data_IF_673906768261
#
_entry.id   IF_673906768261
#
_cell.length_a   1.000
_cell.length_b   1.000
_cell.length_c   1.000
_cell.angle_alpha   90.00
_cell.angle_beta   90.00
_cell.angle_gamma   90.00
#
_symmetry.space_group_name_H-M   'P 1'
#
loop_
_entity.id
_entity.type
_entity.pdbx_description
1 polymer ?
#
# COMPACT_ATOMS: atom_id res chain seq x y z
N UNK A 1 -10.56 2.02 -23.01
CA UNK A 1 -10.67 0.73 -22.74
C UNK A 1 -10.98 0.88 -20.98
N UNK A 2 -11.61 -0.22 -20.52
CA UNK A 2 -11.74 0.10 -19.03
C UNK A 2 -11.77 -1.58 -18.42
N UNK A 3 -10.70 -1.88 -17.53
CA UNK A 3 -10.65 -3.36 -16.77
C UNK A 3 -11.05 -3.19 -15.67
N UNK A 4 -11.57 -4.19 -15.03
CA UNK A 4 -12.07 -4.16 -13.92
C UNK A 4 -11.55 -5.66 -13.32
N UNK A 5 -10.66 -5.47 -12.49
CA UNK A 5 -10.01 -6.32 -11.28
C UNK A 5 -10.18 -7.02 -10.00
N UNK A 6 -10.38 -8.15 -9.82
CA UNK A 6 -10.65 -8.76 -8.50
C UNK A 6 -9.53 -9.04 -7.89
N UNK A 7 -8.75 -9.27 -6.92
CA UNK A 7 -7.79 -9.29 -6.39
C UNK A 7 -7.39 -9.37 -5.47
N UNK A 8 -6.72 -10.73 -4.92
CA UNK A 8 -6.50 -10.32 -2.95
C UNK A 8 -4.88 -10.14 -3.00
N UNK A 9 -4.26 -10.41 -3.96
CA UNK A 9 -2.64 -9.98 -4.15
C UNK A 9 -2.16 -8.34 -4.39
N UNK A 10 -2.20 -7.86 -3.20
CA UNK A 10 -1.85 -6.37 -2.97
C UNK A 10 -0.95 -6.01 -3.64
N UNK A 11 0.22 -6.49 -4.29
CA UNK A 11 1.28 -6.79 -5.06
C UNK A 11 0.73 -6.31 -6.36
N UNK A 12 -0.53 -7.00 -7.27
CA UNK A 12 -0.95 -6.90 -7.86
C UNK A 12 -1.42 -6.01 -8.78
N UNK A 13 -2.26 -5.52 -7.35
CA UNK A 13 -3.03 -4.71 -7.35
C UNK A 13 -2.57 -2.94 -7.54
N UNK A 14 -1.41 -2.90 -6.65
CA UNK A 14 -0.28 -1.65 -6.73
C UNK A 14 0.40 -1.61 -7.92
N UNK A 15 0.85 -2.73 -8.76
CA UNK A 15 1.17 -3.01 -9.90
C UNK A 15 0.44 -2.23 -11.27
N UNK A 16 -0.93 -3.23 -11.15
CA UNK A 16 -1.66 -2.75 -12.38
C UNK A 16 -2.79 -1.64 -12.58
N UNK A 17 -3.44 -1.29 -11.00
CA UNK A 17 -4.58 -0.15 -10.85
C UNK A 17 -4.25 1.07 -10.58
N UNK A 18 -5.32 1.50 -11.88
CA UNK A 18 -4.75 2.83 -10.72
C UNK A 18 -5.67 3.62 -10.13
N UNK A 19 -6.93 2.74 -9.86
CA UNK A 19 -7.70 2.84 -9.02
C UNK A 19 -8.55 1.67 -7.91
N UNK A 20 -8.46 1.60 -6.90
CA UNK A 20 -8.84 0.56 -5.74
C UNK A 20 -10.20 0.72 -5.32
N UNK A 21 -11.17 0.06 -5.00
CA UNK A 21 -12.27 0.09 -4.33
C UNK A 21 -12.12 -1.86 -3.36
N UNK A 22 -11.82 -0.81 -2.40
CA UNK A 22 -12.08 -2.28 -0.86
C UNK A 22 -13.49 -1.89 -0.26
N UNK A 23 -14.08 -3.18 -0.65
CA UNK A 23 -14.94 -3.99 -0.54
C UNK A 23 -14.78 -5.11 1.12
N UNK A 24 -16.00 -4.58 2.28
CA UNK A 24 -16.27 -5.48 3.01
C UNK A 24 -17.48 -5.92 3.78
N UNK A 25 -18.16 -6.75 3.76
CA UNK A 25 -18.92 -7.05 4.46
C UNK A 25 -20.46 -6.38 3.57
N UNK A 26 -20.11 -6.34 1.60
CA UNK A 26 -21.24 -6.19 0.93
C UNK A 26 -21.05 -4.17 0.71
N UNK A 27 -20.29 -3.72 1.44
CA UNK A 27 -20.41 -2.24 1.55
C UNK A 27 -18.51 -1.72 1.33
N UNK A 28 -18.87 -0.65 0.30
CA UNK A 28 -17.33 0.43 0.37
C UNK A 28 -16.59 0.66 1.83
N UNK A 29 -15.87 -0.34 1.98
CA UNK A 29 -15.04 -0.01 2.76
C UNK A 29 -14.32 1.72 2.88
N UNK A 30 -13.37 1.84 1.63
CA UNK A 30 -12.78 2.81 1.18
C UNK A 30 -12.59 2.98 -0.56
N UNK A 31 -12.43 3.90 -1.16
CA UNK A 31 -11.83 4.01 -2.27
C UNK A 31 -10.92 4.97 -2.56
N UNK A 32 -9.70 4.99 -3.48
CA UNK A 32 -9.22 5.45 -3.86
C UNK A 32 -7.50 5.23 -4.66
N UNK A 33 -6.83 6.32 -4.89
CA UNK A 33 -5.34 5.60 -5.42
C UNK A 33 -5.00 4.38 -5.08
N UNK A 34 -4.44 3.68 -5.54
CA UNK A 34 -3.49 2.50 -5.02
C UNK A 34 -2.57 2.80 -3.78
N UNK A 35 -2.05 3.80 -3.56
CA UNK A 35 -0.93 4.64 -2.83
C UNK A 35 -1.71 4.74 -1.05
N UNK A 36 -3.04 5.31 -1.35
CA UNK A 36 -3.62 5.97 -0.87
C UNK A 36 -4.38 4.70 0.14
N UNK A 37 -5.01 3.61 -0.70
CA UNK A 37 -6.06 2.87 -0.05
C UNK A 37 -5.35 1.60 0.39
N UNK A 38 -4.27 1.02 -0.31
CA UNK A 38 -3.16 -0.12 0.25
C UNK A 38 -2.00 0.18 1.11
N UNK A 39 -1.90 1.36 1.88
CA UNK A 39 -1.61 2.07 2.76
C UNK A 39 -2.22 2.48 4.16
N UNK A 40 -3.61 2.50 3.85
CA UNK A 40 -4.38 2.79 4.92
C UNK A 40 -4.63 1.87 6.20
N UNK A 41 -4.55 2.02 7.56
CA UNK A 41 -4.56 1.90 8.47
C UNK A 41 -6.14 0.68 8.65
N UNK A 42 -6.80 1.23 7.83
CA UNK A 42 -8.73 0.39 7.59
C UNK A 42 -8.36 -0.28 7.18
N UNK A 43 -7.42 -0.79 6.37
CA UNK A 43 -7.12 -2.21 5.84
C UNK A 43 -6.88 -3.34 6.45
N UNK A 44 -5.75 -2.85 7.48
CA UNK A 44 -5.34 -4.05 8.34
C UNK A 44 -6.09 -4.01 9.42
N UNK A 45 -7.25 -3.38 9.82
CA UNK A 45 -8.16 -3.11 11.02
C UNK A 45 -9.15 -3.91 10.40
N UNK A 46 -9.16 -4.26 9.61
CA UNK A 46 -10.33 -5.02 8.56
C UNK A 46 -10.23 -6.24 8.40
N UNK A 47 -9.00 -6.82 8.36
CA UNK A 47 -8.24 -7.93 7.98
C UNK A 47 -7.73 -7.92 6.42
N UNK A 48 -7.88 -6.88 5.75
CA UNK A 48 -6.83 -7.07 4.41
C UNK A 48 -5.43 -7.18 4.84
N UNK A 49 -4.72 -7.84 3.86
CA UNK A 49 -3.42 -8.10 3.51
C UNK A 49 -3.01 -6.63 2.52
N UNK A 50 -1.42 -6.77 3.72
CA UNK A 50 -0.67 -5.36 3.28
C UNK A 50 0.59 -6.27 2.50
N UNK A 51 1.41 -5.20 2.01
CA UNK A 51 2.41 -5.60 0.63
C UNK A 51 3.58 -5.66 1.65
N UNK A 52 4.46 -6.61 1.70
CA UNK A 52 5.43 -6.70 2.87
C UNK A 52 6.63 -5.45 2.62
N UNK A 53 6.81 -4.85 1.30
CA UNK A 53 7.04 -3.43 1.37
C UNK A 53 6.47 -2.42 2.17
N UNK A 54 5.06 -2.49 2.32
CA UNK A 54 4.37 -1.41 3.65
C UNK A 54 4.32 -1.80 4.44
N UNK A 55 4.50 -2.86 5.10
CA UNK A 55 5.11 -4.07 6.10
C UNK A 55 6.36 -2.96 6.82
N UNK A 56 7.31 -3.40 6.00
CA UNK A 56 8.75 -3.23 6.25
C UNK A 56 8.98 -1.60 6.92
N UNK A 57 8.22 -1.06 5.99
CA UNK A 57 8.16 0.51 5.88
C UNK A 57 7.55 1.26 6.95
N UNK A 58 6.40 0.71 7.52
CA UNK A 58 5.45 0.91 8.33
C UNK A 58 6.21 0.58 9.78
N UNK A 59 6.63 -0.70 9.85
CA UNK A 59 7.30 -0.47 11.32
C UNK A 59 8.84 -0.36 11.27
N UNK A 60 9.27 0.18 9.95
CA UNK A 60 10.60 1.35 10.13
C UNK A 60 10.24 2.65 10.50
N UNK A 61 8.89 3.08 9.99
CA UNK A 61 8.84 4.40 10.54
C UNK A 61 8.59 4.49 12.09
N UNK A 62 8.09 3.29 12.58
CA UNK A 62 7.75 3.78 14.35
C UNK A 62 9.16 3.60 14.96
N UNK A 63 10.57 2.88 13.93
CA UNK A 63 11.77 3.19 14.68
C UNK A 63 12.34 4.44 14.22
N UNK A 64 11.78 4.95 13.62
CA UNK A 64 12.28 6.74 13.25
C UNK A 64 13.61 6.03 11.70
N UNK A 65 13.43 4.80 11.34
CA UNK A 65 14.16 4.67 9.92
C UNK A 65 13.57 4.58 8.17
N UNK A 66 12.50 5.08 8.71
CA UNK A 66 12.04 5.48 7.25
C UNK A 66 11.16 7.04 7.92
N UNK A 67 11.91 7.46 6.18
CA UNK A 67 11.65 9.55 6.90
C UNK A 67 10.86 10.26 5.76
N UNK A 68 10.31 9.10 4.61
CA UNK A 68 9.05 9.24 4.38
C UNK A 68 7.96 9.76 4.61
N UNK A 69 7.24 10.67 4.18
CA UNK A 69 5.58 10.44 4.35
C UNK A 69 4.75 9.79 4.01
N UNK A 70 4.59 8.96 2.93
CA UNK A 70 4.61 7.79 1.97
C UNK A 70 5.16 7.02 2.88
N UNK A 71 4.46 5.71 2.78
CA UNK A 71 4.57 4.75 2.85
C UNK A 71 4.45 3.53 1.02
N UNK A 72 5.50 3.18 0.59
CA UNK A 72 5.60 2.46 -0.28
C UNK A 72 4.62 1.02 -0.56
N UNK A 73 4.12 0.73 -1.78
CA UNK A 73 3.64 0.11 -2.05
C UNK A 73 3.98 -1.53 -3.47
N UNK A 74 5.13 -0.96 -3.23
CA UNK A 74 6.10 -1.71 -4.29
C UNK A 74 7.32 -1.48 -3.77
N UNK A 75 7.92 -2.61 -4.22
CA UNK A 75 9.58 -2.91 -4.14
C UNK A 75 10.57 -1.63 -4.37
N UNK A 76 10.54 -1.19 -5.79
CA UNK A 76 11.07 -0.16 -6.09
C UNK A 76 10.55 1.37 -5.15
N UNK A 77 9.87 1.66 -5.09
CA UNK A 77 9.44 2.79 -3.70
C UNK A 77 9.78 2.57 -2.33
N UNK A 78 10.05 0.84 -1.96
CA UNK A 78 10.38 0.44 -0.65
C UNK A 78 12.06 0.70 -0.69
N UNK A 79 12.82 0.30 -2.06
CA UNK A 79 14.24 0.63 -2.13
C UNK A 79 14.58 1.82 -1.95
N UNK A 80 14.12 2.73 -2.95
CA UNK A 80 14.18 4.24 -2.80
C UNK A 80 14.12 4.66 -1.66
N UNK A 81 13.37 4.69 -0.99
CA UNK A 81 12.94 4.68 0.29
C UNK A 81 13.52 4.78 1.65
N UNK A 82 14.28 3.44 1.22
CA UNK A 82 15.40 3.12 2.53
C UNK A 82 17.05 3.71 1.96
N UNK A 83 17.39 4.03 0.71
CA UNK A 83 18.19 4.69 0.35
C UNK A 83 19.12 5.69 1.28
N UNK A 84 19.85 6.05 2.15
CA UNK A 84 20.34 6.80 2.18
C UNK A 84 21.01 7.71 1.09
N UNK A 85 20.15 8.96 0.75
CA UNK A 85 20.70 10.12 0.24
C UNK A 85 21.69 10.84 1.45
N UNK A 86 23.07 9.98 0.90
CA UNK A 86 24.12 11.00 1.87
C UNK A 86 24.13 12.59 1.00
N UNK A 87 24.48 13.07 2.19
CA UNK A 87 24.61 14.53 2.16
C UNK A 87 26.41 14.34 2.57
#
# INVERSE_FOLDING_TARGET
>A
MTVVMVEHKVEWIAHFATRVIALKDGAVLTEGKPSDVLTSDLLIENGFGVSRYTSVAREAKKQGLWKKDKLPVTLFEAAEGFVKRDS
#
